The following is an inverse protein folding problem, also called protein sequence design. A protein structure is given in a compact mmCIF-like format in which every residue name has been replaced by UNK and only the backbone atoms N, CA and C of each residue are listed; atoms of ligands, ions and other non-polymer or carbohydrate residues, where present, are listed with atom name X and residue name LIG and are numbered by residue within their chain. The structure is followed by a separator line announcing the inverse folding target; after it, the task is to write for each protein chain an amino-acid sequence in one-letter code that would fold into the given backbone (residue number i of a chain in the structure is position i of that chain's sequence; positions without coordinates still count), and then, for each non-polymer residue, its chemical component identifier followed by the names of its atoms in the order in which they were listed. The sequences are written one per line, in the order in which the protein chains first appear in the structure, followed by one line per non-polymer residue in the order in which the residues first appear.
data_IF_385164685122
#
_entry.id   IF_385164685122
#
_cell.length_a   1.000
_cell.length_b   1.000
_cell.length_c   1.000
_cell.angle_alpha   90.00
_cell.angle_beta   90.00
_cell.angle_gamma   90.00
#
_symmetry.space_group_name_H-M   'P 1'
#
loop_
_entity.id
_entity.type
_entity.pdbx_description
1 polymer ?
#
# COMPACT_ATOMS: atom_id res chain seq x y z
N UNK A 1 -16.46 -11.19 3.66
CA UNK A 1 -15.89 -12.79 3.87
C UNK A 1 -15.86 -12.96 2.43
N UNK A 2 -16.04 -12.68 1.47
CA UNK A 2 -15.80 -13.06 -0.60
C UNK A 2 -14.65 -12.57 -1.07
N UNK A 3 -13.84 -11.58 -0.54
CA UNK A 3 -12.64 -11.61 -0.55
C UNK A 3 -11.50 -12.08 -0.20
N UNK A 4 -11.73 -12.37 1.47
CA UNK A 4 -11.16 -12.94 2.06
C UNK A 4 -10.74 -14.72 1.73
N UNK A 5 -11.86 -15.20 1.59
CA UNK A 5 -11.97 -16.72 0.57
C UNK A 5 -11.78 -17.14 -0.46
N UNK A 6 -11.27 -15.51 -0.91
CA UNK A 6 -10.85 -15.35 -2.82
C UNK A 6 -9.30 -15.25 -2.84
N UNK A 7 -8.62 -14.81 -1.59
CA UNK A 7 -7.04 -14.47 -1.50
C UNK A 7 -6.68 -15.62 -1.03
N UNK A 8 -7.61 -16.44 0.03
CA UNK A 8 -6.96 -17.80 0.66
C UNK A 8 -6.64 -19.07 -0.46
N UNK A 9 -7.71 -19.29 -1.34
CA UNK A 9 -8.17 -20.03 -2.38
C UNK A 9 -6.79 -19.52 -3.08
N UNK A 10 -6.40 -18.16 -3.68
CA UNK A 10 -5.15 -18.11 -4.40
C UNK A 10 -3.83 -18.04 -3.70
N UNK A 11 -3.71 -18.21 -2.70
CA UNK A 11 -2.47 -18.56 -1.77
C UNK A 11 -2.58 -20.27 -1.69
N UNK A 12 -3.87 -20.83 -1.51
CA UNK A 12 -3.42 -22.39 -1.63
C UNK A 12 -2.87 -22.64 -3.03
N UNK A 13 -3.25 -22.18 -4.09
CA UNK A 13 -2.55 -22.27 -5.22
C UNK A 13 -1.54 -21.73 -5.86
N UNK A 14 -0.90 -20.97 -5.36
CA UNK A 14 0.57 -20.26 -4.70
C UNK A 14 0.99 -21.53 -4.24
N UNK A 15 0.95 -21.73 -3.30
CA UNK A 15 1.52 -22.86 -2.48
C UNK A 15 1.49 -24.16 -2.88
N UNK A 16 0.54 -24.89 -3.59
CA UNK A 16 0.68 -26.11 -3.90
C UNK A 16 1.58 -26.24 -6.01
N UNK A 17 1.93 -24.60 -6.04
CA UNK A 17 2.63 -24.27 -7.34
C UNK A 17 4.38 -24.19 -6.97
N UNK A 18 4.42 -23.84 -5.73
CA UNK A 18 5.92 -23.93 -5.03
C UNK A 18 6.19 -25.65 -4.85
N UNK A 19 6.85 -26.48 -5.85
CA UNK A 19 7.48 -27.53 -5.25
C UNK A 19 8.74 -27.58 -4.90
N UNK A 20 8.76 -28.13 -3.52
CA UNK A 20 9.46 -28.50 -2.80
C UNK A 20 10.48 -27.63 -2.45
N UNK A 21 10.29 -26.10 -2.36
CA UNK A 21 10.94 -25.22 -1.76
C UNK A 21 10.60 -24.83 -0.44
N UNK A 22 11.75 -24.57 1.11
CA UNK A 22 11.33 -23.66 2.08
C UNK A 22 10.58 -22.38 1.52
N UNK A 23 9.33 -22.37 2.30
CA UNK A 23 8.77 -21.30 2.05
C UNK A 23 8.29 -20.28 3.24
N UNK A 24 9.18 -18.93 3.23
CA UNK A 24 9.02 -18.44 3.97
C UNK A 24 7.55 -17.81 4.31
N UNK A 25 7.19 -18.26 5.42
CA UNK A 25 5.76 -18.01 6.03
C UNK A 25 5.53 -16.72 6.20
N UNK A 26 6.53 -15.89 6.69
CA UNK A 26 6.64 -14.55 6.57
C UNK A 26 6.40 -13.78 5.96
N UNK A 27 6.85 -13.80 4.56
CA UNK A 27 7.06 -13.39 2.98
C UNK A 27 5.90 -13.52 2.82
N UNK A 28 5.36 -14.97 2.69
CA UNK A 28 3.63 -14.81 2.37
C UNK A 28 2.76 -14.28 2.91
N UNK A 29 2.55 -14.19 4.39
CA UNK A 29 1.92 -13.38 4.75
C UNK A 29 1.67 -12.15 4.62
N UNK A 30 2.72 -11.15 4.35
CA UNK A 30 3.05 -10.22 4.09
C UNK A 30 2.33 -9.68 2.28
N UNK A 31 2.58 -10.74 1.46
CA UNK A 31 2.01 -10.48 0.33
C UNK A 31 0.61 -10.81 0.46
N UNK A 32 -0.28 -11.58 1.08
CA UNK A 32 -1.23 -11.78 1.68
C UNK A 32 -2.21 -10.55 2.14
N UNK A 33 -1.74 -9.95 3.12
CA UNK A 33 -2.02 -8.89 3.64
C UNK A 33 -1.91 -7.75 3.09
N UNK A 34 -0.69 -7.46 2.26
CA UNK A 34 -0.34 -6.45 1.01
C UNK A 34 -1.91 -6.16 0.14
N UNK A 35 -2.37 -7.83 -0.56
CA UNK A 35 -2.90 -7.78 -1.44
C UNK A 35 -4.52 -8.16 -1.32
N UNK A 36 -5.02 -8.65 0.04
CA UNK A 36 -6.52 -8.51 1.11
C UNK A 36 -6.59 -6.87 0.98
N UNK A 37 -5.23 -6.08 1.60
CA UNK A 37 -5.54 -4.39 1.89
C UNK A 37 -5.72 -3.53 0.65
N UNK A 38 -5.06 -4.26 -0.51
CA UNK A 38 -5.30 -3.55 -2.06
C UNK A 38 -6.82 -4.02 -2.03
N UNK A 39 -7.32 -4.82 -2.14
CA UNK A 39 -8.58 -5.19 -2.50
C UNK A 39 -9.42 -4.43 -1.55
N UNK A 40 -9.78 -4.45 0.04
CA UNK A 40 -10.53 -4.25 0.94
C UNK A 40 -10.50 -2.27 0.57
N UNK A 41 -9.16 -1.93 1.11
CA UNK A 41 -9.39 -0.63 1.19
C UNK A 41 -9.37 0.28 -0.24
N UNK A 42 -8.56 -0.69 -1.17
CA UNK A 42 -8.44 0.65 -2.76
C UNK A 42 -8.80 -0.20 -3.67
N UNK A 43 -10.04 -1.16 -3.90
CA UNK A 43 -10.38 -2.20 -5.03
C UNK A 43 -9.11 -2.27 -5.80
N UNK A 44 -8.28 -2.50 -5.52
CA UNK A 44 -6.82 -2.93 -6.34
C UNK A 44 -6.60 -4.17 -6.14
N UNK A 45 -6.42 -4.56 -7.28
CA UNK A 45 -5.66 -6.22 -6.83
C UNK A 45 -4.53 -5.88 -7.44
N UNK A 46 -3.10 -6.25 -6.38
CA UNK A 46 -1.97 -5.66 -6.69
C UNK A 46 -1.14 -7.55 -7.22
N UNK A 47 -2.07 -8.17 -7.17
CA UNK A 47 -1.49 -9.10 -7.87
C UNK A 47 -0.30 -10.04 -7.19
N UNK A 48 0.31 -10.13 -6.29
CA UNK A 48 1.29 -10.80 -5.74
C UNK A 48 1.57 -12.07 -5.26
N UNK A 49 0.63 -12.96 -5.73
CA UNK A 49 0.85 -14.06 -5.75
C UNK A 49 0.88 -15.23 -6.98
N UNK A 50 0.89 -14.09 -8.26
CA UNK A 50 0.99 -14.37 -9.37
C UNK A 50 2.02 -13.91 -10.13
N UNK A 51 2.63 -13.02 -9.76
CA UNK A 51 4.27 -12.41 -9.76
C UNK A 51 4.75 -12.14 -9.15
N UNK A 52 5.77 -13.73 -8.44
CA UNK A 52 6.74 -13.31 -7.39
C UNK A 52 7.76 -12.01 -7.01
N UNK A 53 8.18 -11.11 -8.89
CA UNK A 53 8.69 -10.55 -8.95
C UNK A 53 8.06 -8.81 -8.84
N UNK A 54 6.66 -9.39 -8.45
CA UNK A 54 5.85 -7.93 -8.30
C UNK A 54 6.52 -6.61 -7.60
N UNK A 55 6.96 -5.75 -7.99
CA UNK A 55 7.43 -4.31 -7.74
C UNK A 55 6.70 -3.54 -6.78
N UNK A 56 5.73 -3.71 -6.84
CA UNK A 56 5.24 -3.09 -4.81
C UNK A 56 5.24 -4.36 -4.06
N UNK A 57 5.80 -5.51 -3.57
CA UNK A 57 6.22 -6.04 -2.27
C UNK A 57 7.59 -6.33 -2.50
N UNK A 58 8.12 -6.07 -3.40
CA UNK A 58 9.74 -5.62 -3.20
C UNK A 58 10.19 -4.44 -2.55
N UNK A 59 9.81 -3.08 -3.68
CA UNK A 59 9.91 -1.71 -2.87
C UNK A 59 8.95 -1.18 -1.86
N UNK A 60 7.65 -2.17 -1.71
CA UNK A 60 7.58 -1.99 0.09
C UNK A 60 8.36 -2.47 1.08
N UNK A 61 8.65 -3.48 0.77
CA UNK A 61 9.36 -4.46 1.80
C UNK A 61 11.07 -3.66 1.89
N UNK A 62 11.48 -3.01 0.77
CA UNK A 62 12.68 -2.40 0.61
C UNK A 62 12.36 -1.04 1.46
N UNK A 63 11.54 -0.13 1.29
CA UNK A 63 11.72 0.87 2.06
C UNK A 63 11.03 0.90 2.98
N UNK A 64 10.42 -0.13 3.93
CA UNK A 64 10.24 -0.25 5.21
C UNK A 64 11.26 -0.81 5.87
N UNK A 65 12.38 -1.25 5.47
CA UNK A 65 13.62 -2.14 6.03
C UNK A 65 14.59 -0.78 5.70
N UNK A 66 14.35 0.08 4.80
CA UNK A 66 15.12 1.54 4.89
C UNK A 66 14.69 2.30 6.02
N UNK A 67 13.59 2.11 6.46
CA UNK A 67 12.59 3.41 7.14
C UNK A 67 13.02 3.10 8.39
N UNK A 68 13.06 1.32 8.75
CA UNK A 68 13.55 0.73 10.33
C UNK A 68 15.01 1.09 10.88
N UNK A 69 15.80 0.78 9.16
CA UNK A 69 17.16 1.54 9.93
C UNK A 69 17.73 2.11 9.66
N UNK A 70 16.91 3.21 9.30
CA UNK A 70 17.30 5.12 9.52
C UNK A 70 17.45 5.16 10.80
N UNK A 71 18.66 5.67 11.21
CA UNK A 71 19.05 6.32 11.82
C UNK A 71 18.69 7.90 12.13
N UNK A 72 18.09 8.15 10.85
CA UNK A 72 17.65 9.80 10.69
C UNK A 72 16.22 10.10 11.55
N UNK A 73 15.38 8.60 11.73
CA UNK A 73 14.54 8.38 12.41
C UNK A 73 14.74 8.85 14.26
N UNK A 74 15.74 8.36 14.52
CA UNK A 74 16.57 8.71 16.43
C UNK A 74 17.01 10.43 15.89
N UNK A 75 17.56 10.56 14.85
CA UNK A 75 18.19 12.13 14.72
C UNK A 75 18.09 13.06 14.00
N UNK A 76 16.88 13.62 13.31
CA UNK A 76 16.64 14.10 12.31
C UNK A 76 17.83 14.95 11.67
N UNK A 77 18.61 15.94 12.38
CA UNK A 77 19.59 16.40 11.44
C UNK A 77 20.53 16.00 10.95
N UNK A 78 20.83 14.74 11.14
CA UNK A 78 21.79 13.60 10.31
C UNK A 78 21.57 13.81 8.77
N UNK A 79 20.09 14.17 8.46
CA UNK A 79 19.64 14.40 7.07
C UNK A 79 20.23 15.40 6.17
N UNK A 80 21.14 16.85 6.92
CA UNK A 80 21.30 17.53 6.31
C UNK A 80 23.04 17.37 6.25
N UNK A 81 23.75 16.36 6.54
CA UNK A 81 25.36 15.89 6.63
C UNK A 81 25.27 15.22 4.92
N UNK A 82 26.37 15.76 4.67
CA UNK A 82 26.68 15.51 3.06
C UNK A 82 27.28 14.11 2.99
N UNK A 83 27.90 13.66 4.28
CA UNK A 83 28.07 11.93 3.96
C UNK A 83 26.70 10.92 4.35
N UNK A 84 26.37 11.11 4.07
CA UNK A 84 25.32 10.43 4.64
C UNK A 84 24.10 10.27 3.09
N UNK A 85 24.61 9.54 2.16
CA UNK A 85 23.97 9.39 1.50
C UNK A 85 22.85 8.80 1.50
N UNK A 86 21.22 9.57 0.95
CA UNK A 86 20.06 8.82 0.89
C UNK A 86 19.15 8.43 -0.26
N UNK A 87 20.35 8.70 -1.17
CA UNK A 87 19.83 8.84 -2.47
C UNK A 87 19.17 7.59 -2.70
N UNK A 88 19.60 6.14 -2.73
CA UNK A 88 18.89 5.30 -2.92
C UNK A 88 17.54 4.80 -1.91
N UNK A 89 17.16 5.56 -0.44
CA UNK A 89 16.62 5.15 0.29
C UNK A 89 15.50 6.49 -0.69
N UNK A 90 15.89 7.45 -1.41
CA UNK A 90 14.72 8.84 -1.88
C UNK A 90 13.97 7.82 -3.10
N UNK A 91 14.93 7.23 -3.90
CA UNK A 91 14.93 6.31 -5.16
C UNK A 91 13.55 5.11 -4.56
N UNK A 92 13.95 4.50 -3.74
CA UNK A 92 12.67 3.87 -3.27
C UNK A 92 11.30 4.54 -2.94
N UNK A 93 11.45 5.17 -1.99
CA UNK A 93 10.39 5.86 -1.68
C UNK A 93 9.69 6.11 -3.09
N UNK A 94 10.29 7.30 -3.65
CA UNK A 94 9.79 7.64 -5.10
C UNK A 94 9.19 6.73 -5.87
N UNK A 95 10.08 5.42 -6.16
CA UNK A 95 8.88 4.50 -6.55
C UNK A 95 7.37 4.19 -6.09
N UNK A 96 7.17 3.98 -4.62
CA UNK A 96 6.34 3.54 -4.08
C UNK A 96 5.27 4.69 -4.29
N UNK A 97 5.57 6.00 -4.15
CA UNK A 97 4.81 7.51 -4.50
C UNK A 97 4.46 7.28 -5.54
N UNK A 98 5.19 7.07 -6.91
CA UNK A 98 4.79 7.10 -7.94
C UNK A 98 3.67 5.81 -8.61
N UNK A 99 3.50 4.56 -7.27
CA UNK A 99 2.66 3.50 -7.48
C UNK A 99 1.26 3.98 -6.67
N UNK A 100 1.40 4.71 -5.40
CA UNK A 100 0.38 5.35 -4.83
C UNK A 100 -0.80 6.20 -5.49
N UNK A 101 0.05 7.44 -6.31
CA UNK A 101 0.04 8.15 -6.88
C UNK A 101 -1.01 7.72 -8.00
N UNK A 102 -0.56 6.62 -8.96
CA UNK A 102 -1.44 5.76 -9.88
C UNK A 102 -2.39 5.52 -9.75
N UNK A 103 -2.51 4.85 -8.27
CA UNK A 103 -3.66 3.97 -7.68
C UNK A 103 -4.68 5.09 -7.43
N UNK A 104 -4.28 6.19 -7.12
CA UNK A 104 -5.37 7.49 -6.64
C UNK A 104 -5.95 8.08 -8.11
N UNK A 105 -4.99 8.44 -9.22
CA UNK A 105 -5.27 8.99 -10.25
C UNK A 105 -6.70 8.01 -10.99
N UNK A 106 -5.79 6.93 -11.27
CA UNK A 106 -7.15 5.31 -11.96
C UNK A 106 -8.30 5.30 -11.27
N UNK A 107 -8.29 5.99 -9.83
CA UNK A 107 -9.46 5.68 -9.35
C UNK A 107 -10.26 6.81 -9.60
N UNK A 108 -9.72 8.02 -9.42
CA UNK A 108 -10.15 9.36 -9.72
C UNK A 108 -11.21 9.37 -10.94
N UNK A 109 -10.17 8.95 -12.23
CA UNK A 109 -10.86 8.55 -13.39
C UNK A 109 -11.52 7.81 -13.60
N UNK A 110 -11.85 6.90 -12.78
CA UNK A 110 -12.66 5.61 -12.87
C UNK A 110 -14.06 5.70 -12.21
N UNK A 111 -14.17 6.92 -11.32
CA UNK A 111 -15.58 7.35 -10.61
C UNK A 111 -16.15 8.41 -11.05
N UNK A 112 -17.61 8.10 -11.67
CA UNK A 112 -18.29 9.29 -11.75
C UNK A 112 -18.43 9.95 -10.33
N UNK A 113 -18.79 11.29 -10.46
CA UNK A 113 -19.27 12.44 -8.66
C UNK A 113 -20.85 11.97 -8.58
N UNK A 114 -21.12 10.96 -9.40
CA UNK A 114 -22.97 11.07 -9.21
C UNK A 114 -23.21 9.64 -8.48
N UNK A 115 -22.42 8.52 -8.64
CA UNK A 115 -21.90 7.22 -8.49
C UNK A 115 -21.28 7.59 -6.59
N UNK A 116 -19.99 8.48 -7.11
CA UNK A 116 -19.74 8.63 -5.20
C UNK A 116 -20.12 8.83 -4.32
N UNK A 117 -21.16 10.00 -4.85
CA UNK A 117 -21.71 10.49 -3.66
C UNK A 117 -23.06 9.62 -3.28
N UNK A 118 -23.14 8.79 -4.18
CA UNK A 118 -24.62 7.99 -3.91
C UNK A 118 -23.45 6.56 -2.78
N UNK A 119 -22.62 6.25 -3.50
CA UNK A 119 -21.73 5.23 -2.14
C UNK A 119 -21.52 5.54 -1.13
N UNK A 120 -21.09 7.08 -1.22
CA UNK A 120 -20.93 7.69 0.52
C UNK A 120 -22.73 8.08 1.35
N UNK A 121 -23.18 8.15 0.47
CA UNK A 121 -24.80 8.20 1.34
C UNK A 121 -25.12 7.06 2.05
N UNK A 122 -24.63 5.90 0.84
CA UNK A 122 -25.10 4.67 1.49
C UNK A 122 -24.17 3.54 2.53
N UNK A 123 -22.66 4.90 3.17
CA UNK A 123 -21.97 3.83 3.29
C UNK A 123 -21.46 2.67 2.62
N UNK A 124 -21.33 2.75 1.29
CA UNK A 124 -20.84 1.40 0.66
C UNK A 124 -19.69 2.14 -0.30
N UNK A 125 -18.82 3.49 -0.24
CA UNK A 125 -18.09 3.33 -0.76
C UNK A 125 -16.21 2.55 0.09
N UNK A 126 -15.72 2.37 -1.12
CA UNK A 126 -14.05 1.98 -0.16
C UNK A 126 -13.69 3.05 0.20
N UNK A 127 -12.52 2.38 0.92
CA UNK A 127 -11.48 3.75 2.00
C UNK A 127 -11.00 4.63 1.24
N UNK A 128 -10.34 4.52 -0.03
CA UNK A 128 -9.71 5.28 -1.05
C UNK A 128 -10.50 6.41 -1.33
N UNK A 129 -12.43 6.02 -1.99
CA UNK A 129 -13.08 6.84 -2.39
C UNK A 129 -13.55 7.93 -1.40
N UNK A 130 -13.10 7.47 0.07
CA UNK A 130 -13.88 8.44 1.06
C UNK A 130 -12.60 9.29 0.67
N UNK A 131 -10.93 9.23 0.88
CA UNK A 131 -10.39 9.97 0.81
C UNK A 131 -10.34 10.85 -0.30
N UNK A 132 -10.71 10.28 -1.62
CA UNK A 132 -11.14 11.18 -2.80
C UNK A 132 -12.15 12.11 -2.62
N UNK A 133 -13.13 11.63 -1.38
CA UNK A 133 -14.48 12.54 -1.58
C UNK A 133 -14.01 13.77 -0.61
N UNK A 134 -13.46 13.25 0.78
CA UNK A 134 -12.79 14.34 1.46
C UNK A 134 -11.94 15.34 0.70
N UNK A 135 -10.94 14.17 -0.34
CA UNK A 135 -10.21 15.71 -0.84
C UNK A 135 -10.88 16.79 -2.06
N UNK A 136 -11.90 16.96 -1.99
CA UNK A 136 -12.97 17.58 -3.00
C UNK A 136 -13.41 18.89 -2.39
N UNK A 137 -13.60 18.39 -0.99
CA UNK A 137 -13.87 19.30 -0.55
C UNK A 137 -13.15 21.09 -0.20
N UNK A 138 -14.09 22.00 -1.16
CA UNK A 138 -13.68 23.49 -1.48
C UNK A 138 -13.02 23.56 0.22
N UNK A 139 -13.53 23.42 1.10
CA UNK A 139 -13.31 24.31 2.60
C UNK A 139 -11.98 23.74 3.17
N UNK A 140 -11.47 22.32 3.01
CA UNK A 140 -10.45 21.64 3.40
C UNK A 140 -9.71 21.27 2.22
N UNK A 141 -9.16 21.50 1.02
CA UNK A 141 -8.78 20.74 0.01
C UNK A 141 -7.27 20.10 0.46
N UNK A 142 -6.87 18.85 -0.12
CA UNK A 142 -6.15 18.05 0.35
C UNK A 142 -5.13 18.04 -1.06
N UNK A 143 -4.47 18.25 -1.36
CA UNK A 143 -3.58 18.05 -2.54
C UNK A 143 -3.41 16.84 -3.07
N UNK A 144 -3.26 16.34 -3.76
CA UNK A 144 -2.62 14.72 -4.60
C UNK A 144 -1.39 14.57 -3.95
N UNK A 145 -0.39 15.09 -3.28
CA UNK A 145 0.55 14.75 -2.44
C UNK A 145 0.44 14.25 -0.93
N UNK A 146 -0.76 15.11 -0.17
CA UNK A 146 -0.81 14.84 0.91
C UNK A 146 -1.90 13.62 1.13
N UNK A 147 -2.19 13.28 0.03
CA UNK A 147 -3.32 11.95 0.10
C UNK A 147 -2.30 10.87 -0.31
N UNK A 148 -1.67 10.88 -0.74
CA UNK A 148 -0.21 9.83 -1.30
C UNK A 148 0.22 9.51 0.16
N UNK A 149 0.55 11.04 1.17
CA UNK A 149 1.20 10.78 2.11
C UNK A 149 0.50 10.46 3.27
N UNK A 150 -1.58 10.46 3.40
CA UNK A 150 -2.10 9.90 4.06
C UNK A 150 -2.37 8.17 3.72
N UNK A 151 -2.24 7.67 1.98
CA UNK A 151 -2.05 6.33 2.20
C UNK A 151 -1.16 5.91 2.57
N UNK A 152 -0.02 6.17 2.30
CA UNK A 152 1.24 5.58 2.95
C UNK A 152 1.77 5.15 4.47
N UNK A 153 1.00 6.24 5.24
CA UNK A 153 0.49 6.19 6.37
C UNK A 153 -0.23 5.03 6.80
N UNK A 154 -1.15 4.90 6.18
CA UNK A 154 -2.35 4.28 6.64
C UNK A 154 -1.82 2.20 6.16
N UNK A 155 -1.11 2.68 5.30
CA UNK A 155 0.07 1.38 4.47
C UNK A 155 0.86 0.61 5.54
N UNK A 156 1.32 1.38 6.20
CA UNK A 156 2.63 1.38 7.18
C UNK A 156 2.06 0.74 8.52
N UNK A 157 0.99 1.51 9.09
CA UNK A 157 0.29 1.43 9.82
C UNK A 157 -0.11 -0.07 9.96
N UNK A 158 -0.94 -0.47 8.80
CA UNK A 158 -1.87 -1.90 8.48
C UNK A 158 -0.52 -3.37 8.51
N UNK A 159 0.49 -2.39 7.99
CA UNK A 159 1.51 -3.70 8.15
C UNK A 159 2.03 -3.72 9.30
N UNK A 160 2.51 -2.83 10.29
CA UNK A 160 2.91 -2.93 11.66
C UNK A 160 2.38 -3.82 12.46
N UNK A 161 1.16 -3.22 12.42
CA UNK A 161 -0.07 -3.79 13.46
C UNK A 161 0.48 -5.64 12.77
N UNK A 162 0.09 -6.01 11.46
CA UNK A 162 -0.11 -7.27 11.15
C UNK A 162 0.96 -7.95 11.56
N UNK A 163 2.11 -7.34 11.64
CA UNK A 163 3.68 -8.35 12.01
C UNK A 163 3.57 -8.66 13.54
N UNK A 164 3.11 -7.33 14.58
CA UNK A 164 2.78 -7.94 16.01
C UNK A 164 1.83 -9.26 16.01
N UNK A 165 1.16 -10.03 15.20
CA UNK A 165 0.31 -10.87 15.28
C UNK A 165 0.45 -11.88 14.34
N UNK A 166 1.47 -11.58 14.16
CA UNK A 166 2.02 -12.97 13.04
C UNK A 166 3.75 -13.65 13.90
#
# INVERSE_FOLDING_TARGET
MHVFYKTAVKLLKFIEKVDSGHIEVKELMYRLTLDILGRVAFEFDFNNFEDLTNVCVTTYQEVIAECEKSIYFIIPFIKYFPYFDHTEACKKVAKIYKLYNRLIETKRKSIETKELNKKISNNTAYFLEYMIYASSDPKYPISAEEMCYNLAIFMLASHDTSKKEL
#
